data_IF_225355922457
#
_entry.id   IF_225355922457
#
_cell.length_a   1.000
_cell.length_b   1.000
_cell.length_c   1.000
_cell.angle_alpha   90.00
_cell.angle_beta   90.00
_cell.angle_gamma   90.00
#
_symmetry.space_group_name_H-M   'P 1'
#
loop_
_entity.id
_entity.type
_entity.pdbx_description
1 polymer ?
#
# COMPACT_ATOMS: atom_id res chain seq x y z
N UNK A 1 -58.92 7.97 -51.43
CA UNK A 1 -59.51 7.37 -50.47
C UNK A 1 -58.22 5.89 -50.47
N UNK A 2 -57.09 5.49 -49.69
CA UNK A 2 -56.86 6.27 -48.13
C UNK A 2 -55.60 5.78 -48.34
N UNK A 3 -54.76 6.76 -48.11
CA UNK A 3 -53.57 7.04 -47.48
C UNK A 3 -53.87 6.56 -45.88
N UNK A 4 -52.79 5.36 -45.97
CA UNK A 4 -52.66 4.77 -44.17
C UNK A 4 -51.94 3.28 -44.01
N UNK A 5 -50.87 3.17 -44.50
CA UNK A 5 -50.29 1.56 -43.54
C UNK A 5 -48.82 1.85 -44.03
N UNK A 6 -47.94 2.79 -43.75
CA UNK A 6 -46.79 2.96 -44.10
C UNK A 6 -46.56 3.79 -42.64
N UNK A 7 -46.17 2.70 -41.68
CA UNK A 7 -45.91 3.03 -40.60
C UNK A 7 -46.05 1.84 -39.13
N UNK A 8 -44.64 0.83 -39.38
CA UNK A 8 -44.21 -0.58 -38.59
C UNK A 8 -43.45 -1.38 -38.76
N UNK A 9 -42.57 -1.30 -39.86
CA UNK A 9 -41.10 -1.67 -39.65
C UNK A 9 -39.72 -0.87 -40.03
N UNK A 10 -39.65 -0.01 -38.69
CA UNK A 10 -38.61 0.37 -38.71
C UNK A 10 -38.24 1.03 -36.97
N UNK A 11 -38.17 -0.40 -36.14
CA UNK A 11 -37.59 0.53 -34.92
C UNK A 11 -37.18 -0.95 -34.39
N UNK A 12 -35.99 -2.00 -34.68
CA UNK A 12 -35.47 -2.69 -34.17
C UNK A 12 -34.11 -2.95 -33.90
N UNK A 13 -33.76 -1.74 -34.22
CA UNK A 13 -32.36 -2.02 -33.62
C UNK A 13 -31.42 -2.37 -32.15
N UNK A 14 -31.83 -3.68 -31.76
CA UNK A 14 -30.78 -3.81 -30.85
C UNK A 14 -29.45 -3.18 -30.65
N UNK A 15 -29.99 -2.19 -29.64
CA UNK A 15 -28.59 -1.19 -28.92
C UNK A 15 -28.02 -2.41 -28.24
N UNK A 16 -27.20 -3.45 -28.84
CA UNK A 16 -26.80 -4.21 -28.14
C UNK A 16 -25.08 -3.46 -27.26
N UNK A 17 -25.57 -2.74 -26.31
CA UNK A 17 -24.95 -2.12 -25.19
C UNK A 17 -24.01 -2.67 -24.77
N UNK A 18 -23.00 -3.16 -25.73
CA UNK A 18 -21.88 -3.90 -25.02
C UNK A 18 -21.42 -3.36 -23.89
N UNK A 19 -21.75 -4.07 -22.85
CA UNK A 19 -20.92 -3.59 -21.45
C UNK A 19 -19.32 -3.84 -21.44
N UNK A 20 -18.95 -2.68 -22.14
CA UNK A 20 -17.26 -2.72 -21.93
C UNK A 20 -17.17 -3.08 -20.07
N UNK A 21 -17.04 -3.96 -20.23
CA UNK A 21 -16.29 -4.43 -18.78
C UNK A 21 -15.32 -3.18 -18.63
N UNK A 22 -15.74 -2.45 -17.17
CA UNK A 22 -14.61 -1.09 -17.20
C UNK A 22 -13.21 -1.58 -17.46
N UNK A 23 -12.79 -0.60 -18.46
CA UNK A 23 -11.40 -0.44 -18.51
C UNK A 23 -10.32 -0.74 -17.76
N UNK A 24 -9.32 -1.65 -17.40
CA UNK A 24 -8.21 -1.64 -16.45
C UNK A 24 -7.37 -0.50 -16.59
N UNK A 25 -8.10 1.00 -16.28
CA UNK A 25 -7.58 2.79 -16.45
C UNK A 25 -6.03 2.85 -15.10
N UNK A 26 -5.12 2.99 -15.62
CA UNK A 26 -3.88 3.26 -15.41
C UNK A 26 -2.79 3.35 -15.96
N UNK A 27 -1.76 4.26 -15.18
CA UNK A 27 -0.93 4.29 -16.24
C UNK A 27 0.35 3.80 -15.40
N UNK A 28 1.83 3.73 -15.70
CA UNK A 28 2.83 3.50 -15.47
C UNK A 28 3.49 4.52 -14.82
N UNK A 29 3.78 4.33 -13.33
CA UNK A 29 3.66 5.95 -12.18
C UNK A 29 5.48 6.09 -12.31
N UNK A 30 4.95 7.65 -12.98
CA UNK A 30 6.21 8.33 -13.64
C UNK A 30 7.29 8.53 -12.28
N UNK A 31 8.72 8.73 -12.44
CA UNK A 31 9.18 8.54 -11.38
C UNK A 31 9.52 9.98 -10.91
N UNK A 32 9.00 11.21 -11.48
CA UNK A 32 9.25 12.36 -11.80
C UNK A 32 8.24 13.58 -11.58
N UNK A 33 7.11 12.94 -11.94
CA UNK A 33 5.53 13.69 -11.47
C UNK A 33 4.73 13.29 -11.06
N UNK A 34 4.89 11.80 -10.68
CA UNK A 34 3.23 11.36 -9.89
C UNK A 34 4.06 10.98 -8.16
N UNK A 35 5.22 11.17 -8.33
CA UNK A 35 5.59 10.67 -6.76
C UNK A 35 5.78 12.29 -6.34
N UNK A 36 5.69 12.34 -4.91
CA UNK A 36 5.80 13.68 -3.87
C UNK A 36 7.10 13.26 -3.37
N UNK A 37 7.92 13.96 -4.26
CA UNK A 37 9.39 14.03 -3.56
C UNK A 37 9.59 14.99 -2.19
N UNK A 38 8.85 15.60 -1.75
CA UNK A 38 8.44 16.24 -0.39
C UNK A 38 8.16 15.22 0.44
N UNK A 39 7.80 14.43 0.33
CA UNK A 39 7.82 13.18 1.05
C UNK A 39 9.26 12.80 1.82
N UNK A 40 10.32 12.74 0.57
CA UNK A 40 11.39 12.33 1.08
C UNK A 40 11.75 12.59 2.38
N UNK A 41 11.46 13.71 2.67
CA UNK A 41 11.87 14.76 4.47
C UNK A 41 10.77 14.12 5.41
N UNK A 42 11.98 14.16 6.35
CA UNK A 42 12.58 14.93 7.00
C UNK A 42 13.79 13.93 6.49
N UNK A 43 15.14 14.67 6.25
CA UNK A 43 16.53 14.26 5.70
C UNK A 43 17.46 14.51 7.89
N UNK A 44 17.94 13.37 8.45
CA UNK A 44 18.25 13.47 9.31
C UNK A 44 19.72 12.73 9.12
N UNK A 45 20.70 13.72 10.10
CA UNK A 45 22.26 13.07 10.47
C UNK A 45 22.44 12.87 11.24
N UNK A 46 22.29 11.02 12.16
CA UNK A 46 21.80 11.48 13.70
C UNK A 46 20.43 12.06 14.09
N UNK A 47 20.42 12.88 15.39
CA UNK A 47 19.54 12.72 16.00
C UNK A 47 18.80 14.37 15.57
N UNK A 48 20.02 14.82 14.29
CA UNK A 48 19.41 16.16 14.18
C UNK A 48 19.13 16.50 12.42
N UNK A 49 17.55 16.70 12.77
CA UNK A 49 17.43 17.14 11.21
C UNK A 49 17.76 18.16 10.75
N UNK A 50 18.86 17.79 9.51
CA UNK A 50 19.19 18.53 8.66
C UNK A 50 18.09 19.54 7.28
N UNK A 51 16.89 18.67 6.94
CA UNK A 51 16.08 19.33 6.24
C UNK A 51 14.67 18.58 7.17
N UNK A 52 14.09 19.93 7.50
CA UNK A 52 12.84 19.60 8.34
C UNK A 52 11.86 19.46 7.42
N UNK A 53 10.42 19.04 7.86
CA UNK A 53 9.33 18.44 7.07
C UNK A 53 8.27 18.42 8.18
N UNK A 54 6.84 19.11 6.80
CA UNK A 54 5.38 19.04 7.71
C UNK A 54 5.35 17.39 8.32
N UNK A 55 5.88 16.38 7.56
CA UNK A 55 5.32 15.18 7.70
C UNK A 55 5.90 14.33 8.95
N UNK A 56 5.42 13.63 9.65
CA UNK A 56 5.69 12.94 11.15
C UNK A 56 6.79 11.88 10.77
N UNK A 57 7.99 12.52 11.62
CA UNK A 57 9.35 11.10 11.47
C UNK A 57 8.77 10.27 12.82
N UNK A 58 10.17 9.67 12.78
CA UNK A 58 10.09 7.97 13.52
C UNK A 58 11.60 8.34 14.19
N UNK A 59 11.52 7.36 15.27
CA UNK A 59 13.24 8.05 16.36
C UNK A 59 14.31 7.29 15.35
N UNK A 60 15.05 8.49 15.37
CA UNK A 60 15.93 8.22 14.59
C UNK A 60 17.37 7.88 15.28
N UNK A 61 18.82 7.47 14.96
CA UNK A 61 19.84 7.27 15.70
C UNK A 61 20.19 8.25 16.47
N UNK A 62 20.37 8.32 17.86
CA UNK A 62 20.85 9.24 18.59
C UNK A 62 22.43 10.02 17.99
N UNK A 63 23.35 8.63 17.59
CA UNK A 63 24.26 9.54 17.50
C UNK A 63 24.60 9.83 15.42
N UNK A 64 25.65 10.70 15.02
CA UNK A 64 26.03 10.95 13.60
C UNK A 64 27.21 10.47 13.45
N UNK A 65 27.80 9.63 13.64
CA UNK A 65 28.82 8.57 13.32
C UNK A 65 28.42 7.04 13.54
N UNK A 66 28.31 6.42 12.27
CA UNK A 66 28.63 4.84 12.55
C UNK A 66 30.08 4.68 12.27
N UNK A 67 29.76 3.00 12.41
CA UNK A 67 31.25 2.48 11.88
C UNK A 67 30.66 1.08 11.86
N UNK A 68 30.90 0.69 10.55
CA UNK A 68 30.26 -0.42 10.11
C UNK A 68 31.34 -1.73 10.27
N UNK A 69 31.34 -2.87 10.76
CA UNK A 69 31.82 -3.88 11.35
C UNK A 69 31.94 -4.81 9.89
N UNK A 70 32.77 -4.09 8.80
CA UNK A 70 32.52 -4.93 7.64
C UNK A 70 34.76 -4.93 7.15
N UNK A 71 35.05 -5.42 6.94
CA UNK A 71 36.98 -5.97 6.55
C UNK A 71 37.71 -4.74 6.86
N UNK A 72 37.32 -3.27 6.35
CA UNK A 72 38.18 -2.26 6.48
C UNK A 72 37.61 -1.67 7.71
N UNK A 73 36.60 -1.62 8.54
CA UNK A 73 35.99 -0.52 9.39
C UNK A 73 35.79 1.28 9.08
N UNK A 74 34.67 0.92 8.04
CA UNK A 74 35.12 2.16 7.46
C UNK A 74 33.79 2.97 8.43
N UNK A 75 34.41 4.35 8.56
CA UNK A 75 33.66 5.33 9.38
C UNK A 75 32.69 5.94 8.81
N UNK A 76 31.73 6.15 8.73
CA UNK A 76 30.77 7.13 8.18
C UNK A 76 29.47 8.30 9.06
N UNK A 77 28.21 8.16 8.09
CA UNK A 77 27.82 9.05 8.50
C UNK A 77 26.54 9.09 8.56
N UNK A 78 25.45 8.46 9.92
CA UNK A 78 24.20 8.26 9.93
C UNK A 78 23.35 9.14 9.51
N UNK A 79 22.53 8.19 8.49
CA UNK A 79 21.55 9.31 7.96
C UNK A 79 19.91 8.30 7.83
N UNK A 80 19.10 8.96 8.04
CA UNK A 80 17.62 8.58 8.16
C UNK A 80 17.11 9.64 7.46
N UNK A 81 16.65 8.99 6.55
CA UNK A 81 15.92 9.36 5.14
C UNK A 81 14.45 8.55 4.70
N UNK A 82 13.02 8.86 3.28
CA UNK A 82 12.06 7.87 3.38
C UNK A 82 12.32 7.69 2.01
N UNK A 83 12.19 6.47 1.81
CA UNK A 83 12.79 6.03 0.46
C UNK A 83 11.16 5.33 -0.09
N UNK A 84 11.13 5.75 -1.37
CA UNK A 84 9.50 4.95 -1.87
C UNK A 84 10.31 3.93 -2.11
N UNK A 85 9.68 2.91 -1.95
CA UNK A 85 9.95 1.47 -1.66
C UNK A 85 9.24 0.16 -2.70
N UNK A 86 7.78 0.31 -2.59
CA UNK A 86 6.64 -0.44 -3.44
C UNK A 86 5.50 0.42 -4.24
N UNK A 87 5.19 -0.41 -4.74
CA UNK A 87 3.91 -0.18 -5.43
C UNK A 87 3.19 -0.71 -5.10
N UNK A 88 1.56 -0.27 -5.09
CA UNK A 88 0.55 -1.60 -4.69
C UNK A 88 -1.10 -0.77 -5.22
N UNK A 89 -1.24 -2.32 -6.06
CA UNK A 89 -2.56 -1.86 -6.59
C UNK A 89 -3.64 -2.26 -6.05
N UNK A 90 -4.54 -2.27 -5.71
CA UNK A 90 -5.57 -2.39 -5.33
C UNK A 90 -7.49 -2.11 -6.44
N UNK A 91 -7.34 -3.51 -6.88
CA UNK A 91 -8.55 -3.04 -7.71
C UNK A 91 -9.74 -3.94 -7.68
N UNK A 92 -10.66 -3.80 -8.05
CA UNK A 92 -12.09 -5.32 -8.30
C UNK A 92 -11.94 -6.35 -9.52
N UNK A 93 -11.03 -5.60 -10.27
CA UNK A 93 -10.48 -6.88 -11.32
C UNK A 93 -9.20 -7.47 -11.23
N UNK A 94 -9.35 -9.42 -11.30
CA UNK A 94 -8.32 -9.55 -10.66
C UNK A 94 -7.68 -9.51 -12.43
N UNK A 95 -6.29 -9.75 -12.03
CA UNK A 95 -5.15 -9.07 -12.96
C UNK A 95 -4.77 -7.66 -13.59
N UNK A 96 -5.60 -6.67 -13.04
CA UNK A 96 -5.60 -5.13 -13.21
C UNK A 96 -4.43 -4.81 -12.38
N UNK A 97 -3.66 -4.42 -13.51
CA UNK A 97 -2.42 -3.76 -13.03
C UNK A 97 -2.01 -2.16 -12.93
N UNK A 98 -2.81 -1.65 -12.48
CA UNK A 98 -3.12 0.02 -12.63
C UNK A 98 -2.15 0.52 -12.43
N UNK A 99 -0.88 0.51 -11.61
CA UNK A 99 0.39 1.07 -11.58
C UNK A 99 1.14 0.60 -12.81
N UNK A 100 1.07 -0.41 -13.28
CA UNK A 100 1.85 -0.83 -14.44
C UNK A 100 1.07 -0.35 -15.64
N UNK A 101 -0.34 0.21 -15.65
CA UNK A 101 -1.07 0.59 -16.87
C UNK A 101 -1.30 -0.59 -17.64
N UNK A 102 -1.65 -1.62 -17.30
CA UNK A 102 -1.15 -3.61 -18.08
C UNK A 102 -2.75 -4.23 -16.94
N UNK A 103 -3.46 -4.86 -18.19
CA UNK A 103 -4.32 -5.86 -17.70
C UNK A 103 -3.99 -7.15 -18.66
N UNK A 104 -3.22 -7.96 -17.39
CA UNK A 104 -2.71 -9.82 -17.92
C UNK A 104 -4.16 -10.21 -18.29
N UNK A 105 -4.40 -10.67 -19.55
CA UNK A 105 -5.40 -11.50 -19.91
C UNK A 105 -4.76 -12.96 -19.79
N UNK A 106 -5.19 -13.74 -18.40
CA UNK A 106 -4.77 -15.13 -18.12
C UNK A 106 -6.18 -15.56 -18.89
N UNK A 107 -6.46 -16.41 -19.86
CA UNK A 107 -7.30 -17.01 -20.45
C UNK A 107 -7.37 -18.51 -19.17
N UNK A 108 -8.38 -18.94 -18.46
CA UNK A 108 -8.44 -19.87 -17.92
C UNK A 108 -8.10 -20.25 -16.44
N UNK A 109 -8.26 -19.09 -15.41
CA UNK A 109 -8.43 -19.38 -14.19
C UNK A 109 -9.85 -19.40 -13.95
N UNK A 110 -10.16 -20.84 -13.57
CA UNK A 110 -11.75 -21.36 -12.45
C UNK A 110 -11.73 -19.84 -12.19
N UNK A 111 -12.91 -18.77 -12.14
CA UNK A 111 -13.52 -17.57 -11.45
C UNK A 111 -13.67 -18.02 -9.96
N UNK A 112 -12.73 -18.28 -9.06
CA UNK A 112 -13.25 -18.27 -7.61
C UNK A 112 -13.88 -17.02 -7.74
N UNK A 113 -15.17 -16.80 -8.31
CA UNK A 113 -15.83 -15.50 -8.42
C UNK A 113 -15.80 -14.91 -6.19
N UNK A 114 -14.91 -13.67 -6.39
CA UNK A 114 -15.81 -12.88 -5.19
C UNK A 114 -17.08 -13.18 -4.92
N UNK A 115 -17.58 -13.49 -4.37
CA UNK A 115 -19.02 -13.46 -3.92
C UNK A 115 -19.02 -12.38 -2.95
N UNK A 116 -19.18 -11.32 -3.56
CA UNK A 116 -19.89 -9.98 -2.88
C UNK A 116 -20.87 -10.65 -1.91
N UNK A 117 -21.19 -10.49 -1.02
CA UNK A 117 -21.87 -10.84 0.04
C UNK A 117 -23.36 -10.57 -0.15
N UNK A 118 -23.83 -11.93 -0.53
CA UNK A 118 -25.09 -11.18 -0.90
C UNK A 118 -26.02 -10.39 0.22
N UNK A 119 -25.76 -10.30 1.38
CA UNK A 119 -26.55 -9.67 2.37
C UNK A 119 -26.24 -7.60 1.93
N UNK A 120 -27.25 -7.08 1.80
CA UNK A 120 -27.16 -5.92 2.19
C UNK A 120 -26.67 -5.23 3.18
N UNK A 121 -25.18 -5.18 2.81
CA UNK A 121 -24.08 -4.66 3.33
C UNK A 121 -23.06 -3.95 3.02
N UNK A 122 -22.21 -2.72 3.86
CA UNK A 122 -20.55 -2.01 3.21
C UNK A 122 -19.58 -3.33 3.24
N UNK A 123 -19.91 -4.52 2.69
CA UNK A 123 -18.77 -5.46 2.39
C UNK A 123 -18.09 -5.34 0.93
N UNK A 124 -16.85 -5.10 0.96
CA UNK A 124 -16.10 -5.17 -0.42
C UNK A 124 -14.80 -6.08 -0.25
N UNK A 125 -14.98 -6.40 -1.63
CA UNK A 125 -14.03 -7.41 -1.92
C UNK A 125 -12.66 -6.60 -3.15
N UNK A 126 -11.32 -7.04 -2.77
CA UNK A 126 -10.66 -6.52 -4.07
C UNK A 126 -9.36 -7.27 -4.05
N UNK A 127 -8.89 -7.27 -5.35
CA UNK A 127 -7.44 -7.72 -5.77
C UNK A 127 -6.48 -7.20 -5.42
N UNK A 128 -5.10 -7.49 -4.54
CA UNK A 128 -4.04 -6.78 -4.16
C UNK A 128 -2.63 -7.66 -5.43
N UNK A 129 -2.07 -6.39 -5.73
CA UNK A 129 -0.98 -6.95 -6.76
C UNK A 129 -0.02 -5.55 -5.78
N UNK A 130 1.45 -6.03 -5.24
CA UNK A 130 2.09 -5.18 -5.08
C UNK A 130 3.91 -5.71 -5.77
N UNK A 131 4.42 -4.51 -6.06
CA UNK A 131 5.90 -4.60 -6.61
C UNK A 131 6.39 -3.82 -5.87
N UNK A 132 8.12 -4.08 -6.30
CA UNK A 132 9.37 -3.75 -5.58
C UNK A 132 9.72 -2.63 -6.37
N UNK A 133 9.64 -1.29 -5.70
CA UNK A 133 10.28 0.22 -6.40
C UNK A 133 11.02 0.93 -6.06
N UNK A 134 12.26 0.57 -5.91
CA UNK A 134 13.37 1.01 -5.43
C UNK A 134 14.02 1.75 -6.02
N UNK A 135 13.11 3.29 -5.95
CA UNK A 135 13.39 4.18 -7.07
C UNK A 135 14.62 5.36 -6.82
N UNK A 136 15.31 5.06 -5.59
CA UNK A 136 16.04 5.73 -4.90
C UNK A 136 17.24 5.14 -5.58
N UNK A 137 17.15 3.95 -5.91
CA UNK A 137 18.02 2.99 -6.67
C UNK A 137 18.45 3.36 -8.18
N UNK A 138 17.50 3.54 -9.37
CA UNK A 138 17.66 3.66 -10.02
C UNK A 138 17.49 5.31 -10.29
N UNK A 139 17.20 6.19 -9.61
CA UNK A 139 17.90 7.53 -10.14
C UNK A 139 19.00 8.04 -9.68
N UNK A 140 19.51 7.04 -8.40
CA UNK A 140 21.01 7.12 -8.12
C UNK A 140 21.18 8.33 -8.01
N UNK A 141 20.19 8.94 -6.94
CA UNK A 141 20.21 10.05 -5.38
C UNK A 141 21.29 9.90 -4.82
N UNK A 142 21.15 8.86 -4.23
CA UNK A 142 21.71 8.60 -3.14
C UNK A 142 23.94 7.57 -3.74
N UNK A 143 24.73 8.11 -3.21
CA UNK A 143 25.68 7.69 -4.13
C UNK A 143 25.95 6.40 -3.22
N UNK A 144 25.87 6.03 -2.29
CA UNK A 144 26.45 4.77 -0.71
C UNK A 144 25.54 3.66 -1.18
N UNK A 145 26.30 2.59 -1.87
CA UNK A 145 25.28 1.27 -1.73
C UNK A 145 24.83 0.80 -0.91
N UNK A 146 24.92 1.38 0.28
CA UNK A 146 24.67 0.63 1.20
C UNK A 146 23.78 1.29 2.19
N UNK A 147 23.21 2.46 1.46
CA UNK A 147 22.07 3.20 2.14
C UNK A 147 21.17 2.99 1.07
N UNK A 148 21.28 2.13 0.26
CA UNK A 148 19.79 1.99 -0.74
C UNK A 148 19.49 0.78 -0.98
N UNK A 149 18.31 0.26 -1.06
CA UNK A 149 17.83 -1.03 -1.95
C UNK A 149 18.52 -1.19 -3.24
N UNK A 150 19.08 -2.14 -3.45
CA UNK A 150 19.36 -2.55 -4.63
C UNK A 150 19.04 -3.47 -5.37
N UNK A 151 17.95 -3.67 -5.01
CA UNK A 151 16.94 -4.89 -5.86
C UNK A 151 16.37 -3.99 -7.20
N UNK A 152 15.75 -5.24 -7.42
CA UNK A 152 15.38 -4.80 -9.40
C UNK A 152 13.79 -4.46 -8.76
N UNK A 153 13.32 -3.76 -9.94
CA UNK A 153 11.69 -3.95 -9.87
C UNK A 153 11.22 -4.97 -10.38
N UNK A 154 10.47 -5.48 -9.52
CA UNK A 154 9.98 -6.84 -9.87
C UNK A 154 8.37 -6.87 -9.29
N UNK A 155 7.48 -7.76 -9.68
CA UNK A 155 6.43 -8.37 -9.12
C UNK A 155 6.46 -9.21 -8.06
N UNK A 156 6.57 -8.89 -6.89
CA UNK A 156 6.66 -9.64 -5.43
C UNK A 156 5.54 -10.54 -5.15
N UNK A 157 4.08 -10.19 -5.04
CA UNK A 157 2.67 -10.86 -5.21
C UNK A 157 1.78 -10.18 -6.08
N UNK A 158 0.74 -11.19 -5.70
CA UNK A 158 -0.30 -11.33 -6.82
C UNK A 158 -1.26 -11.94 -5.90
N UNK A 159 -2.26 -11.20 -5.58
CA UNK A 159 -3.51 -11.79 -4.54
C UNK A 159 -4.47 -12.87 -5.38
N UNK A 160 -4.00 -13.17 -7.07
CA UNK A 160 -5.01 -14.23 -7.45
C UNK A 160 -4.37 -15.47 -7.36
N UNK A 161 -2.77 -15.41 -7.27
CA UNK A 161 -2.46 -16.64 -7.01
C UNK A 161 -2.45 -17.36 -5.53
N UNK A 162 -2.77 -16.23 -4.63
CA UNK A 162 -2.64 -16.47 -3.11
C UNK A 162 -3.90 -17.15 -2.86
N UNK A 163 -3.93 -18.56 -2.69
CA UNK A 163 -5.14 -19.29 -2.09
C UNK A 163 -6.09 -18.79 -0.84
N UNK A 164 -5.36 -18.18 -0.21
CA UNK A 164 -6.27 -17.51 1.43
C UNK A 164 -6.66 -16.15 0.53
N UNK A 165 -5.98 -15.89 -0.02
CA UNK A 165 -6.51 -14.00 -0.22
C UNK A 165 -8.33 -13.94 -0.39
N UNK A 166 -8.63 -15.34 -1.27
CA UNK A 166 -10.13 -15.26 -1.32
C UNK A 166 -10.59 -16.05 -0.64
N UNK A 167 -10.04 -17.00 0.18
CA UNK A 167 -11.11 -17.90 1.13
C UNK A 167 -10.26 -17.57 2.43
N UNK A 168 -11.61 -16.96 3.54
CA UNK A 168 -11.70 -16.68 4.72
C UNK A 168 -10.97 -17.67 5.44
N UNK A 169 -11.45 -18.60 5.13
CA UNK A 169 -11.32 -20.00 6.31
C UNK A 169 -9.55 -20.64 6.11
N UNK A 170 -9.01 -20.50 4.99
CA UNK A 170 -7.77 -20.79 4.56
C UNK A 170 -6.75 -19.48 5.57
N UNK A 171 -7.50 -18.61 5.48
CA UNK A 171 -6.52 -17.79 5.61
C UNK A 171 -6.76 -17.47 7.48
N UNK A 172 -7.74 -18.13 8.04
CA UNK A 172 -8.07 -18.51 9.23
C UNK A 172 -6.71 -19.61 10.24
N UNK A 173 -7.29 -20.27 9.30
CA UNK A 173 -6.26 -21.56 9.39
C UNK A 173 -4.44 -21.63 9.08
N UNK A 174 -4.41 -20.49 8.84
CA UNK A 174 -2.95 -20.40 8.28
C UNK A 174 -2.18 -18.79 9.50
N UNK A 175 -4.08 -18.17 10.00
CA UNK A 175 -3.51 -16.80 11.00
C UNK A 175 -4.62 -17.27 11.75
N UNK A 176 -4.33 -18.39 13.19
CA UNK A 176 -5.50 -18.70 13.95
C UNK A 176 -5.63 -17.42 15.49
N UNK A 177 -4.63 -16.86 15.14
CA UNK A 177 -4.32 -15.62 16.28
C UNK A 177 -5.32 -14.61 16.08
N UNK A 178 -5.47 -15.02 14.64
CA UNK A 178 -7.05 -13.95 14.69
C UNK A 178 -8.27 -13.49 15.14
N UNK A 179 -8.18 -14.97 16.05
CA UNK A 179 -9.74 -15.23 17.47
C UNK A 179 -9.28 -14.29 18.30
N UNK A 180 -7.84 -13.85 18.79
CA UNK A 180 -7.55 -12.80 19.90
C UNK A 180 -7.92 -11.14 19.39
N UNK A 181 -8.30 -11.37 18.14
CA UNK A 181 -8.13 -9.66 17.89
C UNK A 181 -9.55 -9.24 17.49
N UNK A 182 -10.60 -10.20 17.58
CA UNK A 182 -11.96 -10.20 17.34
C UNK A 182 -12.73 -9.63 18.52
N UNK A 183 -12.45 -9.80 20.01
CA UNK A 183 -13.07 -9.15 21.12
C UNK A 183 -13.66 -7.70 20.84
N UNK A 184 -14.39 -6.81 21.24
CA UNK A 184 -14.42 -5.86 21.18
C UNK A 184 -13.72 -4.72 21.85
N UNK A 185 -13.44 -4.69 22.77
CA UNK A 185 -12.45 -4.05 23.77
C UNK A 185 -10.64 -4.28 22.74
N UNK A 186 -10.60 -5.50 21.92
CA UNK A 186 -9.21 -5.50 21.34
C UNK A 186 -9.63 -4.13 19.98
N UNK A 187 -10.67 -4.47 19.00
CA UNK A 187 -11.67 -3.53 18.14
C UNK A 187 -11.09 -1.99 18.69
N UNK A 188 -11.80 -1.51 19.78
CA UNK A 188 -11.93 -0.71 20.37
C UNK A 188 -10.27 0.16 20.43
N UNK A 189 -9.56 -0.49 20.56
CA UNK A 189 -8.20 -0.49 20.62
C UNK A 189 -7.61 0.29 19.55
N UNK A 190 -8.08 0.02 18.13
CA UNK A 190 -8.05 0.85 17.09
C UNK A 190 -7.77 1.88 16.87
N UNK A 191 -9.42 2.60 17.91
CA UNK A 191 -9.58 4.12 18.02
C UNK A 191 -8.09 5.11 18.67
N UNK A 192 -7.55 4.36 19.58
CA UNK A 192 -6.39 4.75 19.94
C UNK A 192 -5.64 4.96 19.12
N UNK A 193 -5.23 4.09 18.08
CA UNK A 193 -3.76 3.73 16.85
C UNK A 193 -4.48 5.07 15.98
N UNK A 194 -5.89 4.94 15.58
CA UNK A 194 -6.44 5.84 14.67
C UNK A 194 -5.94 7.59 15.26
N UNK A 195 -6.49 8.01 16.33
CA UNK A 195 -6.10 9.01 16.89
C UNK A 195 -4.92 9.79 16.99
N UNK A 196 -3.83 8.54 17.24
CA UNK A 196 -1.98 8.94 17.63
C UNK A 196 -1.74 8.92 15.96
N UNK A 197 -2.32 8.51 14.91
CA UNK A 197 -1.65 8.47 13.56
C UNK A 197 -2.79 9.86 12.75
N UNK A 198 -3.64 10.37 13.15
CA UNK A 198 -3.85 11.67 12.98
C UNK A 198 -3.46 12.64 13.47
N UNK A 199 -2.18 12.76 14.28
CA UNK A 199 -1.54 13.62 14.75
C UNK A 199 -0.40 13.39 15.19
N UNK A 200 0.22 12.16 14.27
CA UNK A 200 1.73 11.86 14.33
C UNK A 200 1.62 9.85 13.27
N UNK A 201 2.54 9.65 13.94
CA UNK A 201 2.48 8.27 13.40
C UNK A 201 1.76 7.35 14.16
N UNK A 202 1.63 5.72 13.73
CA UNK A 202 0.88 4.55 14.10
C UNK A 202 1.74 4.07 15.50
N UNK A 203 0.66 3.53 16.20
CA UNK A 203 1.48 2.57 17.42
C UNK A 203 1.57 0.94 16.75
N UNK A 204 3.13 1.23 16.72
CA UNK A 204 3.60 -0.28 16.39
C UNK A 204 3.15 -2.02 17.38
N UNK A 205 2.90 -1.41 18.62
CA UNK A 205 2.47 -2.15 19.81
C UNK A 205 1.22 -2.99 19.08
N UNK A 206 0.27 -2.07 18.25
CA UNK A 206 -1.05 -2.51 18.21
C UNK A 206 -1.18 -2.73 16.45
N UNK A 207 -0.35 -4.19 16.38
CA UNK A 207 -0.19 -4.14 15.13
C UNK A 207 -1.59 -4.95 14.45
N UNK A 208 -2.14 -5.36 14.99
CA UNK A 208 -3.98 -6.07 14.75
C UNK A 208 -4.34 -4.84 14.11
N UNK A 209 -4.29 -3.64 14.55
CA UNK A 209 -4.82 -2.22 13.75
C UNK A 209 -4.29 -1.42 12.78
N UNK A 210 -4.85 -0.91 11.62
CA UNK A 210 -4.27 -0.17 10.66
C UNK A 210 -5.48 0.85 11.10
N UNK A 211 -5.03 1.75 12.35
CA UNK A 211 -5.39 2.83 12.57
C UNK A 211 -6.80 3.22 12.39
N UNK A 212 -7.21 4.00 11.79
CA UNK A 212 -8.79 4.76 11.12
C UNK A 212 -9.37 3.60 10.26
N UNK A 213 -8.29 2.84 9.52
CA UNK A 213 -8.82 2.11 8.19
C UNK A 213 -9.53 0.79 8.82
N UNK A 214 -9.32 0.21 10.04
CA UNK A 214 -9.75 -0.53 10.51
C UNK A 214 -8.80 -1.70 10.97
N UNK A 215 -9.48 -3.27 11.14
CA UNK A 215 -8.28 -4.22 11.52
C UNK A 215 -7.68 -4.64 10.17
N UNK A 216 -6.52 -5.51 10.58
CA UNK A 216 -5.12 -6.01 9.97
C UNK A 216 -5.97 -7.46 9.24
N UNK A 217 -6.61 -7.83 10.52
CA UNK A 217 -6.88 -9.65 9.79
C UNK A 217 -8.79 -9.48 9.62
N UNK A 218 -9.20 -10.07 8.98
CA UNK A 218 -8.43 -11.54 8.18
C UNK A 218 -7.18 -10.89 6.96
N UNK A 219 -6.15 -11.79 6.87
CA UNK A 219 -5.22 -11.73 5.96
C UNK A 219 -5.60 -11.77 4.22
N UNK A 220 -6.94 -11.17 3.85
CA UNK A 220 -7.73 -11.51 2.88
C UNK A 220 -8.01 -10.26 2.09
N UNK A 221 -8.63 -10.69 0.75
CA UNK A 221 -9.29 -9.50 0.01
C UNK A 221 -10.82 -8.63 0.87
N UNK A 222 -11.11 -9.43 1.86
CA UNK A 222 -12.61 -9.20 2.24
C UNK A 222 -12.14 -7.98 3.16
N UNK A 223 -13.17 -6.79 3.51
CA UNK A 223 -13.44 -5.75 4.18
C UNK A 223 -14.73 -5.54 4.47
N UNK A 224 -15.21 -5.81 5.36
CA UNK A 224 -16.86 -6.11 6.03
C UNK A 224 -17.58 -5.03 6.06
N UNK A 225 -16.82 -3.88 6.43
CA UNK A 225 -17.46 -2.31 6.32
C UNK A 225 -16.54 -1.61 5.83
N UNK A 226 -16.96 -1.12 4.57
CA UNK A 226 -16.40 0.04 3.94
C UNK A 226 -16.96 1.14 3.79
N UNK A 227 -16.02 1.95 5.01
CA UNK A 227 -16.19 3.39 4.46
C UNK A 227 -16.13 3.80 3.45
N UNK A 228 -15.05 4.13 2.42
CA UNK A 228 -15.27 4.55 1.28
C UNK A 228 -14.19 3.56 0.40
N UNK A 229 -14.40 3.74 -0.90
CA UNK A 229 -13.73 2.78 -1.90
C UNK A 229 -11.54 2.99 -1.26
N UNK A 230 -11.57 4.17 -1.18
CA UNK A 230 -10.45 4.45 -1.08
C UNK A 230 -9.66 4.34 0.81
N UNK A 231 -10.66 4.18 1.57
CA UNK A 231 -10.54 3.59 2.85
C UNK A 231 -10.19 1.99 2.94
N UNK A 232 -11.13 1.35 2.17
CA UNK A 232 -11.00 -0.24 1.87
C UNK A 232 -9.57 -0.48 0.81
N UNK A 233 -9.53 0.35 -0.01
CA UNK A 233 -7.80 0.26 -0.32
C UNK A 233 -6.95 0.31 -0.14
N UNK A 234 -6.89 1.68 1.35
CA UNK A 234 -5.56 1.89 1.68
C UNK A 234 -5.74 0.82 3.14
N UNK A 235 -6.46 -0.26 3.51
CA UNK A 235 -6.53 -0.92 4.46
C UNK A 235 -6.06 -2.10 4.03
N UNK A 236 -6.40 -2.66 2.58
CA UNK A 236 -5.95 -4.15 2.20
C UNK A 236 -4.75 -3.44 1.62
N UNK A 237 -4.06 -2.43 1.26
CA UNK A 237 -2.74 -1.93 1.17
C UNK A 237 -1.97 -1.94 2.29
N UNK A 238 -2.21 -1.81 3.49
CA UNK A 238 -1.26 -1.55 4.66
C UNK A 238 -1.11 -3.21 5.15
N UNK A 239 -2.85 -3.75 4.68
CA UNK A 239 -2.56 -5.17 5.34
C UNK A 239 -1.77 -6.26 4.74
N UNK A 240 -1.76 -5.94 3.21
CA UNK A 240 -0.40 -6.54 2.60
C UNK A 240 0.74 -6.41 2.76
N UNK A 241 1.09 -5.24 2.89
CA UNK A 241 2.24 -5.10 3.68
C UNK A 241 2.42 -5.84 4.76
N UNK A 242 2.02 -6.10 5.89
CA UNK A 242 1.46 -6.67 7.12
C UNK A 242 1.82 -8.10 6.98
N UNK A 243 1.40 -8.67 5.98
CA UNK A 243 1.32 -9.88 5.31
C UNK A 243 2.92 -10.51 5.00
N UNK A 244 3.32 -9.45 3.93
CA UNK A 244 4.43 -9.59 3.39
C UNK A 244 5.63 -9.58 4.27
N UNK A 245 5.37 -8.99 5.00
CA UNK A 245 6.52 -8.76 6.39
C UNK A 245 6.60 -10.06 6.87
N UNK A 246 5.00 -10.39 7.50
CA UNK A 246 5.05 -12.03 8.27
C UNK A 246 5.87 -13.25 7.40
N UNK A 247 5.75 -12.88 5.90
CA UNK A 247 6.14 -14.37 5.14
C UNK A 247 7.97 -13.63 5.24
N UNK A 248 8.31 -12.39 5.24
CA UNK A 248 9.87 -12.13 5.49
C UNK A 248 10.47 -11.65 4.09
N UNK A 249 8.66 -11.33 3.54
CA UNK A 249 9.59 -10.54 2.08
C UNK A 249 9.87 -9.46 1.88
N UNK A 250 10.01 -8.88 3.28
CA UNK A 250 10.64 -7.20 3.18
C UNK A 250 11.49 -7.20 4.07
N UNK A 251 12.13 -6.67 3.94
CA UNK A 251 13.31 -6.56 4.85
C UNK A 251 13.05 -4.84 5.10
N UNK A 252 13.83 -4.75 6.65
CA UNK A 252 13.56 -3.37 7.16
C UNK A 252 15.28 -2.95 7.93
N UNK A 253 15.64 -1.43 7.88
CA UNK A 253 16.76 -1.22 8.73
C UNK A 253 16.29 -0.66 9.89
N UNK A 254 17.02 -0.44 10.85
CA UNK A 254 16.83 -0.07 11.98
C UNK A 254 17.89 0.96 12.71
N UNK A 255 17.07 2.03 12.84
CA UNK A 255 18.56 3.41 13.52
C UNK A 255 18.47 2.63 15.51
N UNK A 256 18.54 2.01 16.06
CA UNK A 256 18.76 1.30 17.05
C UNK A 256 20.46 1.45 17.32
N UNK A 257 21.16 0.62 16.64
CA UNK A 257 22.32 0.13 16.95
C UNK A 257 23.68 0.46 15.51
N UNK A 258 24.74 0.32 15.99
CA UNK A 258 25.79 0.79 14.78
C UNK A 258 25.75 -0.51 13.97
N UNK A 259 25.73 -1.70 14.41
CA UNK A 259 25.66 -2.97 13.47
C UNK A 259 24.46 -3.04 12.66
N UNK A 260 23.14 -2.72 13.49
CA UNK A 260 21.89 -2.58 13.04
C UNK A 260 21.83 -1.52 11.52
N UNK A 261 22.52 -0.77 11.94
CA UNK A 261 22.42 0.42 10.68
C UNK A 261 23.20 0.13 9.13
N UNK A 262 24.11 -1.27 9.41
CA UNK A 262 24.67 -1.41 8.74
C UNK A 262 24.09 -3.00 7.95
N UNK A 263 23.07 -2.92 8.17
CA UNK A 263 22.21 -4.42 7.72
C UNK A 263 21.02 -4.42 7.49
N UNK A 264 19.94 -4.70 6.51
CA UNK A 264 18.89 -4.72 6.63
C UNK A 264 18.43 -6.34 7.57
N UNK A 265 17.43 -6.12 8.00
CA UNK A 265 16.71 -7.28 8.97
C UNK A 265 15.44 -8.06 8.44
N UNK A 266 14.85 -8.95 8.70
CA UNK A 266 13.39 -9.00 8.61
C UNK A 266 12.73 -9.36 9.47
N UNK A 267 11.44 -8.38 9.23
CA UNK A 267 10.48 -8.06 10.57
C UNK A 267 8.91 -8.70 9.95
N UNK A 268 8.85 -9.92 11.38
CA UNK A 268 7.47 -10.21 11.17
C UNK A 268 6.36 -9.50 11.46
N UNK A 269 6.46 -8.66 12.28
CA UNK A 269 5.28 -7.74 12.53
C UNK A 269 5.81 -6.28 12.08
N UNK A 270 4.92 -5.69 10.98
CA UNK A 270 4.86 -4.77 10.78
C UNK A 270 4.77 -3.36 11.61
N UNK A 271 6.08 -2.79 11.46
CA UNK A 271 6.69 -1.16 12.08
C UNK A 271 6.06 -0.35 11.47
N UNK A 272 4.64 -0.11 11.92
CA UNK A 272 3.75 0.80 11.21
C UNK A 272 3.99 2.18 11.19
N UNK A 273 4.60 2.73 12.19
CA UNK A 273 5.32 4.40 12.44
C UNK A 273 6.43 4.48 11.61
N UNK A 274 7.03 3.32 10.66
CA UNK A 274 7.65 3.65 9.75
C UNK A 274 7.25 3.42 8.27
N UNK A 275 6.16 3.72 7.81
CA UNK A 275 5.53 3.54 6.84
C UNK A 275 4.70 4.69 6.95
N UNK A 276 4.81 5.69 5.66
CA UNK A 276 3.17 5.99 5.11
C UNK A 276 3.05 5.67 3.33
N UNK A 277 1.92 5.72 2.98
CA UNK A 277 1.44 6.02 1.40
C UNK A 277 0.95 7.33 1.01
N UNK A 278 0.89 7.29 -0.46
CA UNK A 278 0.89 7.79 -1.38
C UNK A 278 -0.35 7.42 -2.40
N UNK A 279 -1.43 8.27 -2.72
CA UNK A 279 -1.77 7.88 -3.88
C UNK A 279 -1.92 8.65 -5.08
N UNK A 280 -0.90 7.04 -6.29
CA UNK A 280 -0.40 7.56 -7.58
C UNK A 280 -1.37 7.17 -8.95
N UNK A 281 -2.55 6.73 -8.52
CA UNK A 281 -3.27 6.11 -9.72
C UNK A 281 -4.50 5.99 -8.73
N UNK A 282 -5.68 6.65 -9.60
CA UNK A 282 -6.12 6.80 -10.87
C UNK A 282 -5.67 8.01 -10.89
N UNK A 283 -6.34 8.79 -9.95
CA UNK A 283 -6.15 10.40 -9.25
C UNK A 283 -4.83 10.48 -8.52
N UNK A 284 -3.95 10.57 -9.25
CA UNK A 284 -2.66 10.70 -8.18
C UNK A 284 -3.18 12.15 -7.11
N UNK A 285 -2.56 12.10 -5.75
CA UNK A 285 -2.39 12.93 -4.75
C UNK A 285 -0.48 12.88 -4.89
N UNK A 286 0.05 13.89 -5.89
CA UNK A 286 1.30 13.73 -5.81
C UNK A 286 2.44 15.23 -4.80
N UNK A 287 1.13 15.61 -4.28
CA UNK A 287 1.62 17.00 -3.60
C UNK A 287 1.51 16.58 -1.76
N UNK A 288 1.36 15.12 -1.64
CA UNK A 288 1.48 14.99 -0.07
C UNK A 288 1.14 12.88 0.12
N UNK A 289 2.16 12.88 1.34
CA UNK A 289 2.19 11.38 1.94
C UNK A 289 1.17 11.22 2.78
N UNK A 290 0.73 10.64 3.48
CA UNK A 290 0.02 9.81 4.97
C UNK A 290 0.77 9.03 5.26
N UNK A 291 0.98 9.18 7.28
CA UNK A 291 1.01 7.64 7.41
C UNK A 291 0.37 6.76 7.93
N UNK A 292 0.76 5.40 8.05
CA UNK A 292 -0.33 4.67 8.22
C UNK A 292 -0.96 4.83 9.13
N UNK A 293 -2.17 3.94 9.07
CA UNK A 293 -3.41 4.12 10.05
C UNK A 293 -3.84 5.70 10.05
N UNK A 294 -3.72 6.73 8.95
CA UNK A 294 -4.28 8.37 9.12
C UNK A 294 -5.58 8.12 8.34
N UNK A 295 -6.44 8.56 9.32
CA UNK A 295 -7.87 8.83 8.37
C UNK A 295 -8.12 9.35 6.82
N UNK A 296 -8.54 8.56 5.74
CA UNK A 296 -8.40 8.64 4.87
C UNK A 296 -9.22 9.88 4.30
N UNK A 297 -10.58 10.30 5.51
CA UNK A 297 -11.62 11.67 5.03
C UNK A 297 -10.62 12.79 5.30
N UNK A 298 -9.74 13.08 5.68
CA UNK A 298 -8.79 14.13 5.29
C UNK A 298 -8.11 14.55 3.86
N UNK A 299 -8.02 13.48 3.52
CA UNK A 299 -7.24 13.42 1.80
C UNK A 299 -8.24 12.75 1.13
N UNK A 300 -9.34 12.13 0.72
CA UNK A 300 -9.79 10.99 0.14
C UNK A 300 -11.19 12.19 -1.01
N UNK A 301 -11.33 13.59 -0.50
CA UNK A 301 -12.04 14.25 -1.55
C UNK A 301 -11.46 14.79 -2.90
N UNK A 302 -12.55 14.44 -4.21
CA UNK A 302 -11.91 14.47 -5.14
C UNK A 302 -10.90 13.43 -5.95
N UNK A 303 -10.22 12.26 -5.41
CA UNK A 303 -9.68 11.25 -5.40
C UNK A 303 -10.26 9.97 -6.31
N UNK A 304 -12.14 9.85 -6.69
CA UNK A 304 -13.06 9.05 -6.31
C UNK A 304 -13.53 9.86 -7.76
N UNK A 305 -13.90 8.88 -8.84
CA UNK A 305 -14.80 9.70 -9.93
C UNK A 305 -15.84 8.55 -10.06
N UNK A 306 -17.20 8.39 -10.46
CA UNK A 306 -18.27 7.34 -10.64
C UNK A 306 -17.52 6.56 -11.99
N UNK A 307 -18.30 5.80 -11.77
CA UNK A 307 -17.54 4.42 -13.14
C UNK A 307 -15.85 4.43 -13.75
N UNK A 308 -14.98 4.60 -12.43
CA UNK A 308 -14.19 4.15 -12.65
C UNK A 308 -13.44 2.96 -12.12
N UNK A 309 -14.83 2.18 -11.88
CA UNK A 309 -14.19 1.01 -11.02
C UNK A 309 -13.50 0.39 -9.89
N UNK A 310 -13.42 1.60 -9.14
CA UNK A 310 -12.81 2.08 -7.84
C UNK A 310 -11.41 0.86 -7.47
N UNK A 311 -10.77 1.36 -8.79
CA UNK A 311 -8.93 0.83 -8.84
C UNK A 311 -8.23 2.14 -8.22
N UNK A 312 -7.18 1.64 -7.51
CA UNK A 312 -6.51 2.52 -6.52
C UNK A 312 -5.37 2.35 -7.02
N UNK A 313 -3.86 3.36 -7.17
CA UNK A 313 -2.64 2.85 -7.12
C UNK A 313 -1.93 3.60 -6.04
N UNK A 314 -1.14 2.71 -5.07
CA UNK A 314 -0.47 3.49 -4.22
C UNK A 314 1.11 3.07 -3.96
N UNK A 315 1.79 4.09 -4.03
CA UNK A 315 3.02 4.53 -3.42
C UNK A 315 3.32 3.86 -2.04
N UNK A 316 4.05 2.89 -1.51
CA UNK A 316 4.65 2.77 -0.37
C UNK A 316 5.88 3.46 -0.19
N UNK A 317 6.01 4.49 0.98
CA UNK A 317 7.61 5.41 1.49
C UNK A 317 7.40 3.81 2.43
N UNK A 318 9.49 3.49 3.06
CA UNK A 318 9.66 3.07 3.88
C UNK A 318 10.77 4.18 4.53
N UNK A 319 10.41 4.20 6.04
CA UNK A 319 11.68 5.01 6.28
C UNK A 319 13.18 4.27 6.20
N UNK A 320 14.03 4.68 5.89
CA UNK A 320 15.87 4.35 6.08
C UNK A 320 16.35 4.71 6.58
N UNK A 321 17.27 4.00 7.83
CA UNK A 321 18.15 3.99 8.61
C UNK A 321 19.35 3.39 8.20
N UNK A 322 20.58 4.27 7.73
CA UNK A 322 21.81 3.58 7.11
C UNK A 322 22.64 3.97 7.57
N UNK A 323 24.27 3.83 7.63
CA UNK A 323 25.58 4.22 7.43
C UNK A 323 25.88 4.55 5.90
N UNK A 324 26.03 5.85 5.66
CA UNK A 324 26.68 6.46 4.77
C UNK A 324 27.97 6.48 4.68
N UNK A 325 28.52 6.11 3.76
CA UNK A 325 30.25 5.31 3.61
C UNK A 325 30.53 6.08 2.29
#
# INVERSE_FOLDING_TARGET
MNKRLFCSIAAGLFFICTLHASQCKGHFVNPITDICWDCLFPLTIGSSEVVKSQYPDTKNPGNPICSCPNKLQLLGVTIGYWEPFALVDVTRKPYCMVNLGVQLHIKDQGLGGSQMPDTDGRGAFYYVHWYKYPLMYWLQVLTSIGCMETEDFDVMYLSELDPTWNDSEFAFVLNPEATLFTTSPVRASCAADATKALAGTAMDSLFWCQGAQGSTYPLNGFVANQASPISAATLLTERTDFKLHRLGAIKDSVGKDWAALCRTYHSSILPKSRYRYQLVNTLPDAKRCQPFGRSVITWEAGHTYPGDGDNFGFMIWRKRNCCFL
#
